data_IF_889305657075
#
_entry.id   IF_889305657075
#
_cell.length_a   1.000
_cell.length_b   1.000
_cell.length_c   1.000
_cell.angle_alpha   90.00
_cell.angle_beta   90.00
_cell.angle_gamma   90.00
#
_symmetry.space_group_name_H-M   'P 1'
#
loop_
_entity.id
_entity.type
_entity.pdbx_description
1 polymer ?
#
# COMPACT_ATOMS: atom_id res chain seq x y z
N UNK A 1 11.56 -2.77 18.52
CA UNK A 1 12.18 -3.92 17.53
C UNK A 1 13.31 -3.98 17.91
N UNK A 2 13.93 -3.45 17.85
CA UNK A 2 15.37 -4.27 18.47
C UNK A 2 15.22 -4.89 19.56
N UNK A 3 14.33 -4.63 20.90
CA UNK A 3 14.10 -5.00 22.11
C UNK A 3 13.80 -6.46 22.37
N UNK A 4 13.02 -6.53 20.90
CA UNK A 4 12.15 -7.97 20.60
C UNK A 4 13.06 -8.63 19.95
N UNK A 5 14.18 -8.18 19.93
CA UNK A 5 15.56 -9.36 18.95
C UNK A 5 15.15 -9.10 17.17
N UNK A 6 14.32 -8.36 16.71
CA UNK A 6 14.16 -8.19 15.85
C UNK A 6 14.98 -7.39 14.98
N UNK A 7 15.93 -7.19 13.63
CA UNK A 7 16.78 -6.70 13.39
C UNK A 7 15.48 -5.67 11.98
N UNK A 8 15.71 -4.34 12.28
CA UNK A 8 15.08 -3.50 11.74
C UNK A 8 16.09 -2.25 11.39
N UNK A 9 15.84 -1.41 10.19
CA UNK A 9 16.65 -0.01 9.80
C UNK A 9 15.20 0.32 9.06
N UNK A 10 15.63 1.80 9.20
CA UNK A 10 15.42 2.95 8.62
C UNK A 10 15.94 3.30 7.10
N UNK A 11 15.03 3.25 5.84
CA UNK A 11 15.91 4.46 4.72
C UNK A 11 15.15 5.07 4.22
N UNK A 12 15.11 6.38 4.24
CA UNK A 12 14.22 7.51 3.93
C UNK A 12 14.33 7.81 2.13
N UNK A 13 13.16 8.10 1.31
CA UNK A 13 13.29 8.51 0.37
C UNK A 13 11.63 8.68 -0.31
N UNK A 14 11.60 9.80 -1.26
CA UNK A 14 10.39 10.06 -1.23
C UNK A 14 9.59 9.08 -2.45
N UNK A 15 8.62 8.43 -2.08
CA UNK A 15 7.60 8.14 -3.00
C UNK A 15 7.34 8.14 -4.32
N UNK A 16 7.22 9.83 -4.69
CA UNK A 16 7.44 10.51 -5.52
C UNK A 16 7.99 10.59 -6.55
N UNK A 17 9.59 10.43 -6.11
CA UNK A 17 10.53 10.28 -6.56
C UNK A 17 11.19 8.78 -6.85
N UNK A 18 10.93 7.87 -7.77
CA UNK A 18 10.98 6.71 -8.42
C UNK A 18 12.72 5.69 -8.27
N UNK A 19 13.85 6.74 -8.50
CA UNK A 19 14.83 6.81 -8.25
C UNK A 19 15.27 6.76 -7.27
N UNK A 20 14.84 7.70 -5.89
CA UNK A 20 15.29 7.46 -4.46
C UNK A 20 14.33 6.31 -3.70
N UNK A 21 13.16 6.04 -4.16
CA UNK A 21 12.53 4.86 -3.54
C UNK A 21 13.27 4.05 -4.38
N UNK A 22 13.66 3.64 -5.46
CA UNK A 22 14.64 2.33 -5.71
C UNK A 22 15.58 2.15 -5.13
N UNK A 23 16.33 3.00 -5.13
CA UNK A 23 17.62 3.12 -4.62
C UNK A 23 17.63 2.80 -2.74
N UNK A 24 16.56 3.61 -2.28
CA UNK A 24 16.28 2.38 -1.40
C UNK A 24 15.89 1.41 -0.52
N UNK A 25 15.60 0.70 -1.53
CA UNK A 25 14.90 -0.54 -1.89
C UNK A 25 16.11 -1.80 -1.72
N UNK A 26 16.99 -1.36 -2.49
CA UNK A 26 18.18 -2.03 -2.98
C UNK A 26 19.16 -1.93 -1.64
N UNK A 27 19.27 -0.64 -1.11
CA UNK A 27 19.99 -0.53 0.24
C UNK A 27 19.42 -1.73 1.33
N UNK A 28 17.78 -1.37 1.45
CA UNK A 28 17.03 -2.53 2.38
C UNK A 28 17.77 -4.06 1.52
N UNK A 29 17.81 -4.29 0.62
CA UNK A 29 18.21 -5.44 0.24
C UNK A 29 19.31 -6.12 0.46
N UNK A 30 19.96 -4.99 0.47
CA UNK A 30 21.60 -5.09 0.95
C UNK A 30 21.80 -5.00 2.28
N UNK A 31 21.12 -4.61 2.42
CA UNK A 31 21.36 -4.97 4.30
C UNK A 31 20.55 -5.84 5.13
N UNK A 32 19.25 -6.26 4.61
CA UNK A 32 18.52 -6.76 4.88
C UNK A 32 18.51 -8.09 4.63
N UNK A 33 18.67 -8.05 3.33
CA UNK A 33 18.50 -9.92 2.24
C UNK A 33 17.15 -9.53 1.55
N UNK A 34 16.76 -10.47 0.75
CA UNK A 34 15.59 -10.63 -0.37
C UNK A 34 14.33 -9.70 0.33
N UNK A 35 13.82 -8.80 -0.57
CA UNK A 35 12.91 -8.49 -0.13
C UNK A 35 11.64 -9.51 -0.39
N UNK A 36 11.01 -10.55 0.29
CA UNK A 36 9.94 -11.27 0.56
C UNK A 36 8.62 -10.87 0.66
N UNK A 37 7.87 -9.73 1.37
CA UNK A 37 6.94 -8.70 1.62
C UNK A 37 7.04 -7.13 1.38
N UNK A 38 6.22 -6.81 0.82
CA UNK A 38 6.13 -5.28 0.36
C UNK A 38 5.08 -4.81 0.86
N UNK A 39 4.90 -3.70 1.76
CA UNK A 39 3.62 -3.09 2.29
C UNK A 39 3.81 -2.20 1.84
N UNK A 40 2.89 -1.58 1.13
CA UNK A 40 2.99 -0.14 0.72
C UNK A 40 1.61 0.34 1.01
N UNK A 41 1.90 1.13 1.98
CA UNK A 41 0.93 2.07 2.57
C UNK A 41 1.38 3.81 2.74
N UNK A 42 1.95 4.56 1.95
CA UNK A 42 1.98 5.75 2.26
C UNK A 42 0.96 6.76 3.38
N UNK A 43 0.74 7.66 4.12
CA UNK A 43 -0.11 8.55 4.40
C UNK A 43 -0.38 9.83 3.40
N UNK A 44 -1.73 10.06 3.27
CA UNK A 44 -1.58 10.90 2.28
C UNK A 44 -1.80 12.28 3.18
N UNK A 45 -1.13 13.32 2.19
CA UNK A 45 -1.52 14.79 2.34
C UNK A 45 -2.25 14.73 2.78
N UNK A 46 -2.63 16.48 3.74
CA UNK A 46 -4.12 17.01 3.83
C UNK A 46 -4.29 17.98 2.41
N UNK A 47 -3.53 18.23 1.68
CA UNK A 47 -3.42 19.06 0.49
C UNK A 47 -4.14 18.27 -0.77
N UNK A 48 -4.10 17.07 -0.57
CA UNK A 48 -4.75 15.73 -1.71
C UNK A 48 -6.20 15.90 -1.38
N UNK A 49 -6.45 16.84 -0.34
CA UNK A 49 -8.21 16.27 0.20
C UNK A 49 -9.07 17.59 -0.73
N UNK A 50 -9.13 17.85 -1.53
CA UNK A 50 -9.72 18.85 -2.31
C UNK A 50 -10.80 18.28 -2.78
N UNK A 51 -12.01 19.14 -2.64
CA UNK A 51 -13.70 19.18 -3.59
C UNK A 51 -13.42 19.08 -4.65
N UNK A 52 -14.28 17.93 -5.54
CA UNK A 52 -14.33 17.53 -6.91
C UNK A 52 -14.18 18.78 -8.11
N UNK A 53 -15.14 19.90 -7.44
CA UNK A 53 -15.54 20.75 -8.93
C UNK A 53 -14.13 22.24 -8.35
N UNK A 54 -13.32 22.07 -7.49
CA UNK A 54 -12.14 22.94 -6.96
C UNK A 54 -10.92 22.39 -7.70
N UNK A 55 -10.85 20.83 -8.01
CA UNK A 55 -9.85 19.98 -8.31
C UNK A 55 -9.73 20.18 -9.76
N UNK A 56 -7.94 21.23 -9.93
CA UNK A 56 -7.51 20.95 -11.39
C UNK A 56 -7.12 19.90 -11.59
N UNK A 57 -6.82 19.41 -12.75
CA UNK A 57 -5.33 18.34 -13.16
C UNK A 57 -4.09 18.24 -12.47
N UNK A 58 -3.87 19.67 -12.22
CA UNK A 58 -2.14 20.22 -11.31
C UNK A 58 -2.46 19.14 -9.84
N UNK A 59 -3.79 19.41 -9.38
CA UNK A 59 -3.92 19.05 -8.08
C UNK A 59 -4.01 17.62 -8.25
N UNK A 60 -4.30 16.62 -8.86
CA UNK A 60 -4.14 15.16 -8.99
C UNK A 60 -2.43 14.72 -8.97
N UNK A 61 -1.66 15.10 -9.70
CA UNK A 61 -0.43 14.41 -10.07
C UNK A 61 0.33 14.06 -8.94
N UNK A 62 0.67 15.11 -8.08
CA UNK A 62 0.88 14.62 -6.92
C UNK A 62 0.65 13.54 -5.50
N UNK A 63 -0.66 13.42 -5.84
CA UNK A 63 -1.76 12.45 -5.66
C UNK A 63 -1.85 10.59 -6.50
N UNK A 64 -1.47 11.03 -7.61
CA UNK A 64 -1.28 9.89 -8.49
C UNK A 64 0.45 9.55 -8.39
N UNK A 65 1.15 10.42 -8.49
CA UNK A 65 2.75 9.83 -8.25
C UNK A 65 3.12 9.42 -7.00
N UNK A 66 2.21 10.03 -5.64
CA UNK A 66 2.18 9.18 -4.32
C UNK A 66 1.72 7.81 -4.59
N UNK A 67 0.25 7.51 -4.51
CA UNK A 67 -0.25 6.19 -4.35
C UNK A 67 -0.09 5.27 -6.00
N UNK A 68 0.14 5.91 -6.79
CA UNK A 68 0.11 4.59 -7.97
C UNK A 68 1.18 4.56 -8.36
N UNK A 69 1.99 5.60 -8.89
CA UNK A 69 3.04 5.64 -9.13
C UNK A 69 4.41 4.75 -8.76
N UNK A 70 4.27 5.50 -7.31
CA UNK A 70 5.37 4.95 -6.46
C UNK A 70 5.09 3.42 -5.93
N UNK A 71 4.00 3.25 -5.79
CA UNK A 71 2.83 1.80 -5.84
C UNK A 71 3.95 1.14 -7.00
N UNK A 72 3.26 1.42 -8.05
CA UNK A 72 4.43 1.11 -9.61
C UNK A 72 5.76 0.76 -9.41
N UNK A 73 6.33 1.72 -8.97
CA UNK A 73 7.70 1.44 -8.65
C UNK A 73 8.35 0.51 -8.03
N UNK A 74 8.14 0.55 -6.81
CA UNK A 74 7.93 -0.47 -5.82
C UNK A 74 7.95 -1.83 -6.35
N UNK A 75 6.56 -1.88 -6.50
CA UNK A 75 6.38 -3.29 -7.19
C UNK A 75 7.24 -3.84 -7.96
N UNK A 76 7.36 -3.31 -9.39
CA UNK A 76 7.94 -3.45 -10.43
C UNK A 76 9.79 -3.94 -9.73
N UNK A 77 10.31 -2.75 -8.81
CA UNK A 77 11.95 -3.42 -8.71
C UNK A 77 11.95 -4.29 -7.53
N UNK A 78 10.94 -5.00 -6.47
CA UNK A 78 11.17 -6.00 -5.64
C UNK A 78 10.66 -7.54 -6.32
N UNK A 79 9.84 -7.32 -7.26
CA UNK A 79 9.27 -8.30 -8.59
C UNK A 79 10.47 -9.57 -8.87
N UNK A 80 11.27 -9.15 -9.49
CA UNK A 80 12.12 -10.14 -9.74
C UNK A 80 13.12 -10.73 -9.05
N UNK A 81 13.31 -10.21 -7.52
CA UNK A 81 13.46 -10.81 -6.53
C UNK A 81 12.50 -11.95 -5.91
N UNK A 82 11.35 -11.62 -5.72
CA UNK A 82 10.67 -12.14 -5.30
C UNK A 82 9.78 -13.74 -6.37
N UNK A 83 10.50 -13.20 -7.49
CA UNK A 83 10.17 -14.42 -8.52
C UNK A 83 11.83 -15.23 -8.35
N UNK A 84 12.75 -14.85 -7.95
CA UNK A 84 14.07 -15.77 -8.01
C UNK A 84 13.54 -16.42 -6.58
N UNK A 85 13.15 -16.61 -5.29
CA UNK A 85 12.52 -16.68 -4.33
C UNK A 85 11.47 -17.80 -4.65
N UNK A 86 10.87 -17.87 -6.16
CA UNK A 86 9.55 -18.40 -5.82
C UNK A 86 8.59 -17.95 -4.90
N UNK A 87 8.35 -16.90 -4.08
CA UNK A 87 7.20 -16.60 -3.42
C UNK A 87 7.65 -14.94 -3.25
N UNK A 88 6.92 -14.72 -2.52
CA UNK A 88 6.13 -13.24 -2.34
C UNK A 88 4.85 -12.40 -1.93
N UNK A 89 5.12 -11.24 -1.47
CA UNK A 89 3.73 -10.83 -1.31
C UNK A 89 3.31 -9.34 -1.23
N UNK A 90 2.71 -8.43 -1.78
CA UNK A 90 2.43 -7.26 -2.07
C UNK A 90 0.98 -7.19 -1.07
N UNK A 91 1.33 -6.03 -0.78
CA UNK A 91 0.28 -5.33 0.68
C UNK A 91 -0.03 -4.21 0.28
N UNK A 92 -1.21 -3.95 -0.47
CA UNK A 92 -1.66 -2.39 -0.27
C UNK A 92 -2.62 -1.97 0.65
N UNK A 93 -2.22 -0.96 1.24
CA UNK A 93 -3.32 -0.22 1.92
C UNK A 93 -3.50 1.05 1.56
N UNK A 94 -4.97 1.32 1.78
CA UNK A 94 -5.48 2.76 1.49
C UNK A 94 -7.06 2.84 2.00
N UNK A 95 -7.66 3.85 1.88
CA UNK A 95 -8.54 4.28 2.30
C UNK A 95 -9.74 3.61 1.74
N UNK A 96 -10.55 4.01 2.36
CA UNK A 96 -12.22 3.70 1.97
C UNK A 96 -12.45 4.24 0.61
N UNK A 97 -12.08 5.97 0.58
CA UNK A 97 -12.35 6.40 -0.72
C UNK A 97 -11.65 5.57 -2.18
N UNK A 98 -11.08 4.46 -2.03
CA UNK A 98 -10.49 3.54 -2.76
C UNK A 98 -11.87 2.38 -3.64
N UNK A 99 -12.69 2.72 -2.82
CA UNK A 99 -14.20 1.78 -2.93
C UNK A 99 -15.60 2.69 -3.14
N UNK A 100 -15.82 3.76 -2.32
CA UNK A 100 -16.46 4.53 -2.37
C UNK A 100 -16.22 6.18 -2.34
N UNK A 101 -15.77 6.84 -3.67
CA UNK A 101 -15.69 7.92 -3.80
C UNK A 101 -16.62 9.13 -2.92
N UNK A 102 -15.47 9.88 -2.17
CA UNK A 102 -16.17 11.06 -1.13
C UNK A 102 -15.80 12.40 -2.31
N UNK A 103 -16.72 13.52 -2.51
CA UNK A 103 -16.99 14.31 -3.06
C UNK A 103 -16.12 15.11 -2.81
N UNK A 104 -15.24 15.74 -1.62
CA UNK A 104 -14.65 16.45 -0.93
C UNK A 104 -13.08 16.63 -0.88
N UNK A 105 -12.76 14.73 -1.16
CA UNK A 105 -11.41 14.24 -1.52
C UNK A 105 -11.06 13.64 -2.73
N UNK A 106 -11.30 14.47 -3.92
CA UNK A 106 -11.11 13.91 -5.17
C UNK A 106 -9.99 13.52 -5.89
N UNK A 107 -8.74 14.12 -4.97
CA UNK A 107 -7.27 13.51 -4.98
C UNK A 107 -7.41 11.80 -4.86
N UNK A 108 -7.72 11.79 -3.35
CA UNK A 108 -7.92 10.46 -2.59
C UNK A 108 -8.40 9.13 -3.44
N UNK A 109 -9.46 9.79 -3.81
CA UNK A 109 -10.29 8.98 -4.45
C UNK A 109 -10.09 8.57 -5.29
N UNK A 110 -9.54 9.02 -6.39
CA UNK A 110 -9.00 8.88 -8.07
C UNK A 110 -7.99 7.89 -7.44
N UNK A 111 -7.10 8.42 -6.68
CA UNK A 111 -5.53 7.93 -7.10
C UNK A 111 -5.48 6.48 -6.19
N UNK A 112 -6.03 6.41 -5.18
CA UNK A 112 -6.71 4.96 -4.63
C UNK A 112 -7.42 3.96 -5.16
N UNK A 113 -8.51 4.38 -6.25
CA UNK A 113 -9.33 3.75 -7.10
C UNK A 113 -8.10 3.29 -8.30
N UNK A 114 -7.43 4.09 -8.76
CA UNK A 114 -6.30 3.46 -9.56
C UNK A 114 -4.90 2.51 -9.01
N UNK A 115 -4.75 2.93 -7.72
CA UNK A 115 -4.04 2.10 -7.26
C UNK A 115 -4.63 0.70 -6.48
N UNK A 116 -5.51 0.37 -6.34
CA UNK A 116 -7.01 -0.65 -6.20
C UNK A 116 -7.04 -1.35 -7.29
N UNK A 117 -7.48 -0.83 -8.60
CA UNK A 117 -7.30 -1.46 -9.58
C UNK A 117 -5.87 -1.97 -10.29
N UNK A 118 -4.75 -1.30 -9.93
CA UNK A 118 -3.38 -1.61 -10.61
C UNK A 118 -3.40 -3.29 -9.42
N UNK A 119 -3.48 -3.30 -8.29
CA UNK A 119 -3.64 -3.93 -7.59
C UNK A 119 -4.09 -5.30 -8.12
N UNK A 120 -5.58 -5.12 -8.34
CA UNK A 120 -6.22 -6.51 -8.64
C UNK A 120 -5.54 -7.20 -10.06
N UNK A 121 -5.25 -6.03 -10.84
CA UNK A 121 -4.30 -6.86 -12.32
C UNK A 121 -3.31 -7.40 -11.51
N UNK A 122 -2.35 -6.81 -11.13
CA UNK A 122 -1.22 -7.85 -10.31
C UNK A 122 -1.85 -9.35 -9.67
N UNK A 123 -2.58 -9.01 -8.74
CA UNK A 123 -3.22 -10.30 -8.32
C UNK A 123 -3.59 -11.33 -9.05
N UNK A 124 -4.24 -10.71 -10.25
CA UNK A 124 -4.35 -11.52 -11.49
C UNK A 124 -3.35 -12.38 -12.39
N UNK A 125 -2.59 -11.15 -12.44
CA UNK A 125 -1.29 -11.86 -13.45
C UNK A 125 -0.32 -12.76 -12.77
N UNK A 126 -0.37 -12.70 -11.20
CA UNK A 126 0.93 -13.19 -10.39
C UNK A 126 0.22 -14.55 -9.63
N UNK A 127 -0.95 -14.80 -9.85
CA UNK A 127 -1.46 -16.27 -9.44
C UNK A 127 -1.00 -17.27 -9.32
N UNK A 128 -0.08 -17.36 -10.52
CA UNK A 128 0.15 -18.97 -11.09
C UNK A 128 1.95 -18.79 -10.31
N UNK A 129 2.39 -17.65 -10.42
CA UNK A 129 3.84 -17.55 -9.65
C UNK A 129 4.22 -17.81 -8.22
N UNK A 130 3.35 -17.58 -7.49
CA UNK A 130 3.53 -18.00 -6.08
C UNK A 130 3.71 -16.51 -5.19
N UNK A 131 3.16 -15.52 -6.01
CA UNK A 131 3.60 -14.11 -5.35
C UNK A 131 1.67 -13.96 -5.00
N UNK A 132 1.81 -13.34 -3.65
CA UNK A 132 0.57 -12.77 -3.40
C UNK A 132 0.28 -11.44 -3.63
N UNK A 133 -0.79 -10.89 -3.74
CA UNK A 133 -0.99 -9.88 -3.57
C UNK A 133 -2.45 -9.61 -3.06
N UNK A 134 -2.83 -8.47 -2.11
CA UNK A 134 -3.85 -7.72 -1.27
C UNK A 134 -3.76 -6.69 -0.92
N UNK A 135 -5.21 -6.40 -1.03
CA UNK A 135 -5.47 -5.08 -0.88
C UNK A 135 -6.05 -5.09 0.78
N UNK A 136 -5.46 -4.09 1.77
CA UNK A 136 -6.41 -3.95 2.63
C UNK A 136 -6.92 -2.41 2.79
N UNK A 137 -8.08 -1.96 2.77
CA UNK A 137 -8.62 -0.65 2.68
C UNK A 137 -9.29 -0.76 4.21
N UNK A 138 -8.77 0.78 4.91
CA UNK A 138 -8.82 0.92 6.03
C UNK A 138 -10.05 2.34 5.88
N UNK A 139 -11.09 2.12 6.14
CA UNK A 139 -11.82 3.24 5.95
C UNK A 139 -11.79 4.55 7.57
N UNK A 140 -11.42 5.74 7.10
CA UNK A 140 -11.55 6.63 8.55
C UNK A 140 -10.03 6.95 8.77
N UNK A 141 -9.76 7.07 10.13
CA UNK A 141 -8.72 7.14 10.93
C UNK A 141 -8.02 5.37 11.08
N UNK A 142 -6.79 5.30 11.38
CA UNK A 142 -6.37 4.42 12.75
C UNK A 142 -6.30 5.26 13.85
N UNK A 143 -6.71 4.44 14.85
CA UNK A 143 -7.02 4.84 16.04
C UNK A 143 -6.91 3.41 17.27
N UNK A 144 -6.14 3.94 18.08
CA UNK A 144 -5.59 3.27 18.83
C UNK A 144 -6.68 2.77 20.17
N UNK A 145 -6.60 1.74 20.66
CA UNK A 145 -8.17 0.74 21.14
C UNK A 145 -9.14 0.56 20.12
N UNK A 146 -9.24 1.28 19.15
CA UNK A 146 -10.41 0.74 18.17
C UNK A 146 -10.31 -0.93 17.95
N UNK A 147 -11.45 -1.51 17.95
CA UNK A 147 -12.03 -2.52 18.01
C UNK A 147 -11.20 -3.28 16.29
N UNK A 148 -11.62 -2.64 15.63
CA UNK A 148 -10.92 -2.96 14.18
C UNK A 148 -9.95 -2.53 13.42
N UNK A 149 -9.58 -0.95 13.88
CA UNK A 149 -8.59 -0.08 13.48
C UNK A 149 -7.53 0.24 14.64
N UNK A 150 -7.26 -0.46 15.44
CA UNK A 150 -6.18 -0.42 16.51
C UNK A 150 -5.27 -0.70 15.60
N UNK A 151 -3.79 -0.37 15.58
CA UNK A 151 -2.23 -0.61 14.78
C UNK A 151 -2.41 -2.06 15.06
N UNK A 152 -2.48 -2.78 16.07
CA UNK A 152 -2.22 -3.93 16.66
C UNK A 152 -3.04 -4.97 15.60
N UNK A 153 -4.05 -4.49 15.40
CA UNK A 153 -5.11 -5.49 14.72
C UNK A 153 -5.07 -5.30 13.54
N UNK A 154 -4.77 -4.22 12.72
CA UNK A 154 -4.22 -3.97 11.56
C UNK A 154 -3.02 -4.58 11.45
N UNK A 155 -2.16 -4.55 12.11
CA UNK A 155 -0.96 -5.78 12.28
C UNK A 155 -1.32 -7.05 11.83
N UNK A 156 -2.13 -7.18 12.97
CA UNK A 156 -2.60 -8.80 12.77
C UNK A 156 -3.52 -9.44 11.43
N UNK A 157 -4.12 -8.37 11.21
CA UNK A 157 -4.66 -8.80 10.12
C UNK A 157 -4.03 -8.73 8.69
N UNK A 158 -3.07 -7.97 8.66
CA UNK A 158 -1.88 -7.57 7.00
C UNK A 158 -0.76 -9.03 7.38
N UNK A 159 -0.74 -9.26 8.57
CA UNK A 159 -0.09 -10.76 8.68
C UNK A 159 -0.62 -11.83 8.67
N UNK A 160 -2.64 -11.60 8.80
CA UNK A 160 -3.06 -13.14 8.23
C UNK A 160 -2.89 -12.86 6.77
N UNK A 161 -3.28 -11.89 5.80
CA UNK A 161 -3.01 -11.67 4.90
C UNK A 161 -2.10 -12.54 3.81
N UNK A 162 -0.75 -11.80 4.77
CA UNK A 162 0.59 -12.52 3.90
C UNK A 162 0.55 -13.85 4.48
N UNK A 163 0.15 -14.88 5.21
CA UNK A 163 0.30 -16.09 5.44
C UNK A 163 -1.04 -16.96 4.81
N UNK A 164 -2.14 -16.18 4.74
CA UNK A 164 -3.10 -17.24 4.57
C UNK A 164 -3.37 -17.39 3.05
N UNK A 165 -2.88 -16.12 2.62
CA UNK A 165 -2.76 -16.03 0.89
C UNK A 165 -4.37 -16.18 0.16
N UNK A 166 -5.07 -15.43 0.49
CA UNK A 166 -6.51 -15.85 0.25
C UNK A 166 -7.03 -14.56 -0.26
N UNK A 167 -8.31 -14.48 -1.56
CA UNK A 167 -8.61 -12.84 -2.09
C UNK A 167 -7.65 -11.92 -2.30
N UNK A 168 -8.56 -11.01 -2.84
CA UNK A 168 -7.57 -9.96 -3.11
C UNK A 168 -7.64 -8.89 -2.25
N UNK A 169 -9.34 -8.15 -1.97
CA UNK A 169 -9.67 -6.76 -1.62
C UNK A 169 -10.10 -7.45 0.35
N UNK A 170 -9.81 -7.11 1.16
CA UNK A 170 -9.91 -6.82 2.49
C UNK A 170 -10.86 -5.79 3.27
N UNK A 171 -11.29 -5.84 3.86
CA UNK A 171 -11.68 -4.63 4.66
C UNK A 171 -11.68 -4.91 6.27
N UNK A 172 -10.92 -3.70 7.06
CA UNK A 172 -11.00 -3.58 8.35
C UNK A 172 -11.90 -3.15 9.05
N UNK A 173 -12.97 -2.52 8.87
CA UNK A 173 -14.04 -2.10 8.58
C UNK A 173 -15.52 -2.04 7.29
N UNK A 174 -16.41 -2.47 7.85
CA UNK A 174 -17.47 -2.44 6.37
C UNK A 174 -17.63 -0.83 6.20
N UNK A 175 -18.03 -0.64 4.78
CA UNK A 175 -17.90 0.57 4.35
C UNK A 175 -19.08 1.72 4.91
N UNK A 176 -20.25 0.88 5.15
CA UNK A 176 -21.72 1.31 5.57
C UNK A 176 -21.51 2.33 7.13
N UNK A 177 -20.44 1.61 7.57
CA UNK A 177 -19.94 2.15 9.17
C UNK A 177 -19.79 3.70 9.41
N UNK A 178 -19.52 4.45 8.24
CA UNK A 178 -18.56 5.60 8.47
C UNK A 178 -19.73 6.89 7.60
#
# INVERSE_FOLDING_TARGET
LAGQGVTARGFAADVRDPDALTAALDAAHTALGPIEVLQYSPLPHPDFMRPVLETSPADLVGQIEFSLYGAVAAVRHVLPGMRGLGRGTVLLVNGGTSVVPHPDRAGTSVAFAAESAYGRLLHDALAGEGIHVAQLVVPGAIVAGHPRKDPAVLADTLWGLHRDRHGFRHFAEDLDAS
#
